data_IF_348692589758
#
_entry.id   IF_348692589758
#
_cell.length_a   1.000
_cell.length_b   1.000
_cell.length_c   1.000
_cell.angle_alpha   90.00
_cell.angle_beta   90.00
_cell.angle_gamma   90.00
#
_symmetry.space_group_name_H-M   'P 1'
#
loop_
_entity.id
_entity.type
_entity.pdbx_description
1 polymer ?
#
# COMPACT_ATOMS: atom_id res chain seq x y z
N UNK A 1 -1.43 1.36 -36.85
CA UNK A 1 -0.79 0.79 -35.78
C UNK A 1 -1.72 0.90 -34.21
N UNK A 2 -1.68 -0.70 -33.85
CA UNK A 2 -2.57 -0.72 -32.59
C UNK A 2 -2.06 -0.29 -31.57
N UNK A 3 -2.38 0.85 -30.43
CA UNK A 3 -1.85 0.70 -29.25
C UNK A 3 -1.32 0.15 -28.43
N UNK A 4 -0.32 -0.06 -27.66
CA UNK A 4 0.76 -0.98 -27.40
C UNK A 4 -0.31 -0.80 -25.67
N UNK A 5 -1.11 -1.57 -24.57
CA UNK A 5 -1.27 -1.55 -23.59
C UNK A 5 -0.17 -1.85 -22.39
N UNK A 6 0.07 -0.75 -21.57
CA UNK A 6 1.46 -0.64 -20.55
C UNK A 6 1.16 -1.46 -19.44
N UNK A 7 -0.15 -2.16 -19.62
CA UNK A 7 -0.59 -3.17 -18.03
C UNK A 7 -0.26 -4.19 -19.04
N UNK A 8 -0.06 -4.53 -20.02
CA UNK A 8 0.59 -5.95 -20.64
C UNK A 8 1.86 -6.09 -20.34
N UNK A 9 2.29 -6.84 -19.27
CA UNK A 9 3.84 -7.08 -19.48
C UNK A 9 3.94 -8.40 -20.75
N UNK A 10 4.77 -8.06 -21.39
CA UNK A 10 5.78 -8.54 -22.67
C UNK A 10 6.70 -9.60 -21.65
N UNK A 11 6.43 -10.76 -21.77
CA UNK A 11 8.17 -11.25 -20.77
C UNK A 11 9.21 -11.32 -21.82
N UNK A 12 10.00 -11.01 -21.30
CA UNK A 12 11.35 -10.95 -22.30
C UNK A 12 11.37 -12.10 -22.90
N UNK A 13 11.20 -12.47 -24.35
CA UNK A 13 11.90 -13.77 -24.77
C UNK A 13 13.23 -14.22 -25.02
N UNK A 14 13.74 -15.36 -23.92
CA UNK A 14 14.56 -16.00 -23.85
C UNK A 14 14.34 -17.34 -24.57
N UNK A 15 15.10 -17.44 -25.71
CA UNK A 15 14.61 -18.76 -26.32
C UNK A 15 15.53 -19.81 -25.48
N UNK A 16 15.15 -20.82 -25.23
CA UNK A 16 15.86 -22.16 -24.74
C UNK A 16 15.20 -22.83 -23.98
N UNK A 17 14.20 -22.79 -23.28
CA UNK A 17 13.77 -23.74 -22.49
C UNK A 17 11.71 -23.89 -22.55
N UNK A 18 11.47 -24.89 -21.89
CA UNK A 18 10.27 -25.15 -21.74
C UNK A 18 8.95 -23.56 -21.39
N UNK A 19 8.65 -23.16 -21.40
CA UNK A 19 8.56 -21.80 -21.17
C UNK A 19 8.01 -21.66 -20.11
N UNK A 20 7.03 -22.98 -18.90
CA UNK A 20 6.99 -22.52 -17.63
C UNK A 20 8.32 -23.13 -16.51
N UNK A 21 9.59 -23.44 -17.39
CA UNK A 21 10.47 -23.52 -16.17
C UNK A 21 10.81 -22.31 -16.32
N UNK A 22 11.55 -21.18 -16.96
CA UNK A 22 11.87 -20.05 -16.89
C UNK A 22 11.26 -18.91 -16.35
N UNK A 23 9.77 -18.79 -16.53
CA UNK A 23 9.08 -18.62 -15.85
C UNK A 23 8.96 -18.68 -14.22
N UNK A 24 9.24 -20.36 -13.57
CA UNK A 24 9.04 -20.37 -12.46
C UNK A 24 10.40 -19.70 -12.35
N UNK A 25 11.53 -20.28 -12.31
CA UNK A 25 12.94 -19.37 -11.96
C UNK A 25 12.82 -17.64 -12.23
N UNK A 26 12.25 -17.49 -12.94
CA UNK A 26 11.88 -15.44 -12.60
C UNK A 26 11.50 -14.98 -11.80
N UNK A 27 9.53 -16.07 -10.99
CA UNK A 27 9.15 -16.35 -10.19
C UNK A 27 9.73 -16.24 -8.67
N UNK A 28 10.84 -17.14 -8.82
CA UNK A 28 11.62 -17.71 -7.18
C UNK A 28 12.62 -16.13 -7.29
N UNK A 29 13.42 -16.13 -8.09
CA UNK A 29 14.06 -15.03 -8.40
C UNK A 29 13.41 -13.39 -7.82
N UNK A 30 12.32 -12.96 -8.11
CA UNK A 30 11.43 -12.14 -7.97
C UNK A 30 11.14 -12.26 -6.35
N UNK A 31 10.49 -13.37 -5.71
CA UNK A 31 9.66 -13.88 -4.34
C UNK A 31 11.42 -14.09 -3.57
N UNK A 32 12.38 -14.38 -3.94
CA UNK A 32 13.75 -14.38 -3.00
C UNK A 32 14.22 -12.52 -2.57
N UNK A 33 13.99 -11.82 -3.80
CA UNK A 33 14.45 -10.42 -2.95
C UNK A 33 13.46 -9.70 -2.88
N UNK A 34 12.00 -10.11 -2.66
CA UNK A 34 10.95 -9.44 -2.22
C UNK A 34 10.83 -9.86 -1.01
N UNK A 35 11.41 -8.54 0.15
CA UNK A 35 11.20 -8.77 1.67
C UNK A 35 10.11 -8.01 2.17
N UNK A 36 8.81 -8.42 2.84
CA UNK A 36 8.58 -7.20 3.89
C UNK A 36 8.67 -6.15 3.92
N UNK A 37 8.83 -4.70 4.52
CA UNK A 37 9.52 -4.42 5.04
C UNK A 37 8.93 -4.01 6.39
N UNK A 38 9.95 -3.94 7.50
CA UNK A 38 9.37 -3.62 9.67
C UNK A 38 8.32 -2.66 9.00
N UNK A 39 7.68 -3.00 10.16
CA UNK A 39 6.68 -1.38 10.87
C UNK A 39 7.60 -0.64 11.16
N UNK A 40 7.95 0.34 10.48
CA UNK A 40 8.63 1.36 10.93
C UNK A 40 8.35 2.13 12.41
N UNK A 41 6.63 2.65 12.39
CA UNK A 41 6.09 3.36 13.19
C UNK A 41 5.01 3.19 13.14
N UNK A 42 3.61 3.22 14.45
CA UNK A 42 2.33 3.37 14.58
C UNK A 42 2.38 4.08 15.59
N UNK A 43 0.57 4.84 15.32
CA UNK A 43 0.36 5.69 15.64
C UNK A 43 -1.10 5.97 16.42
N UNK A 44 -1.58 6.94 16.83
CA UNK A 44 -3.38 6.70 16.55
C UNK A 44 -4.16 8.09 16.29
N UNK A 45 -4.74 7.85 15.75
CA UNK A 45 -5.72 9.33 15.34
C UNK A 45 -6.61 10.09 16.45
N UNK A 46 -6.21 11.14 16.85
CA UNK A 46 -6.23 11.73 18.21
C UNK A 46 -7.99 12.92 17.94
N UNK A 47 -7.90 13.42 16.41
CA UNK A 47 -8.91 14.58 16.16
C UNK A 47 -9.16 14.60 14.93
N UNK A 48 -10.03 14.67 13.93
CA UNK A 48 -10.49 15.54 13.01
C UNK A 48 -10.40 16.93 12.61
N UNK A 49 -9.85 17.46 11.91
CA UNK A 49 -9.44 18.69 11.39
C UNK A 49 -9.48 18.98 9.83
N UNK A 50 -11.01 19.31 9.91
CA UNK A 50 -11.43 19.72 8.13
C UNK A 50 -11.51 18.05 7.74
N UNK A 51 -10.92 18.54 6.51
CA UNK A 51 -10.07 17.15 5.87
C UNK A 51 -9.32 16.17 6.54
N UNK A 52 -8.10 16.84 7.08
CA UNK A 52 -7.27 16.10 7.61
C UNK A 52 -7.11 15.32 9.04
N UNK A 53 -6.31 14.73 9.13
CA UNK A 53 -6.65 13.71 10.26
C UNK A 53 -5.14 14.01 11.37
N UNK A 54 -5.45 14.26 12.31
CA UNK A 54 -4.02 14.76 13.12
C UNK A 54 -4.17 13.01 14.08
N UNK A 55 -2.54 12.89 14.23
CA UNK A 55 -1.89 11.80 14.78
C UNK A 55 -1.01 12.24 15.82
N UNK A 56 -1.04 11.16 16.69
CA UNK A 56 -0.10 10.97 17.98
C UNK A 56 1.18 9.82 17.55
N UNK A 57 2.18 9.60 18.22
CA UNK A 57 2.92 8.45 18.15
C UNK A 57 3.61 7.85 16.65
N UNK A 58 2.98 8.98 16.12
CA UNK A 58 3.69 8.55 14.49
C UNK A 58 4.81 9.47 14.38
N UNK A 59 5.87 8.31 13.70
CA UNK A 59 7.50 9.05 13.12
C UNK A 59 7.10 8.58 11.55
N UNK A 60 7.22 9.58 11.38
CA UNK A 60 7.30 9.70 9.40
C UNK A 60 7.94 10.93 8.83
N UNK A 61 8.14 10.90 7.92
CA UNK A 61 8.70 12.15 7.05
C UNK A 61 6.78 12.75 6.29
N UNK A 62 7.07 14.14 5.97
CA UNK A 62 6.12 14.69 5.10
C UNK A 62 6.43 13.82 3.81
N UNK A 63 5.28 13.71 3.19
CA UNK A 63 5.39 13.05 1.70
C UNK A 63 5.19 10.82 2.44
N UNK A 64 5.88 10.88 3.34
CA UNK A 64 5.94 9.20 3.76
C UNK A 64 3.83 8.87 3.57
N UNK A 65 3.93 7.74 2.60
CA UNK A 65 2.55 6.93 3.00
C UNK A 65 2.49 5.98 4.30
N UNK A 66 0.93 6.11 4.81
CA UNK A 66 0.79 5.42 5.87
C UNK A 66 -0.60 4.63 5.65
N UNK A 67 -1.09 4.32 6.93
CA UNK A 67 -2.45 3.34 6.56
C UNK A 67 -2.88 3.82 7.62
N UNK A 68 -4.33 3.93 7.49
CA UNK A 68 -5.19 4.64 8.49
C UNK A 68 -6.27 3.07 9.12
N UNK A 69 -5.93 2.69 9.99
CA UNK A 69 -6.51 1.14 10.33
C UNK A 69 -7.93 1.35 10.90
N UNK A 70 -9.36 1.01 10.31
CA UNK A 70 -10.62 1.28 10.36
C UNK A 70 -11.47 -0.17 11.35
N UNK A 71 -11.95 0.45 12.18
CA UNK A 71 -12.86 -0.80 12.60
C UNK A 71 -13.55 -1.89 11.71
N UNK A 72 -14.01 -3.00 11.98
CA UNK A 72 -14.70 -3.70 11.22
C UNK A 72 -15.70 -3.90 10.69
N UNK A 73 -16.28 -2.63 11.85
CA UNK A 73 -18.04 -2.08 11.91
C UNK A 73 -18.21 -1.52 10.91
N UNK A 74 -17.53 -0.56 10.70
CA UNK A 74 -17.44 0.29 9.59
C UNK A 74 -17.08 0.61 8.45
N UNK A 75 -16.98 -0.53 7.73
CA UNK A 75 -16.64 -1.16 6.11
C UNK A 75 -17.56 -1.58 5.65
N UNK A 76 -18.45 -0.93 4.89
CA UNK A 76 -18.69 -1.51 4.15
C UNK A 76 -19.04 -2.72 2.65
N UNK A 77 -17.44 -2.89 2.75
CA UNK A 77 -16.73 -3.81 1.75
C UNK A 77 -17.39 -4.97 1.21
N UNK A 78 -18.02 -5.36 -0.22
CA UNK A 78 -18.69 -6.38 -0.67
C UNK A 78 -18.30 -7.79 -0.07
N UNK A 79 -19.42 -8.78 -0.08
CA UNK A 79 -19.75 -10.38 1.01
C UNK A 79 -18.37 -11.19 0.62
N UNK A 80 -17.24 -10.46 -0.20
CA UNK A 80 -16.51 -11.70 -0.64
C UNK A 80 -15.05 -11.05 -0.80
N UNK A 81 -14.86 -10.05 0.12
CA UNK A 81 -13.56 -9.37 0.06
C UNK A 81 -12.90 -10.57 1.53
N UNK A 82 -11.44 -10.92 1.24
CA UNK A 82 -10.82 -11.90 1.88
C UNK A 82 -11.20 -11.05 3.43
N UNK A 83 -11.15 -11.44 4.58
CA UNK A 83 -11.47 -11.14 5.84
C UNK A 83 -9.62 -10.64 5.95
N UNK A 84 -8.66 -10.48 5.71
CA UNK A 84 -7.63 -9.72 5.30
C UNK A 84 -7.15 -8.45 4.38
N UNK A 85 -8.09 -8.72 3.74
CA UNK A 85 -8.12 -7.65 3.04
C UNK A 85 -9.19 -5.78 3.31
N UNK A 86 -8.42 -5.28 3.97
CA UNK A 86 -8.96 -3.84 3.56
C UNK A 86 -9.69 -3.39 4.47
N UNK A 87 -9.80 -2.77 5.99
CA UNK A 87 -10.35 -1.86 6.76
C UNK A 87 -9.16 -0.78 6.38
N UNK A 88 -8.47 -0.35 5.74
CA UNK A 88 -7.67 0.90 5.51
C UNK A 88 -7.78 2.00 4.32
N UNK A 89 -7.48 3.16 5.13
CA UNK A 89 -7.39 4.10 4.24
C UNK A 89 -6.07 4.16 3.58
N UNK A 90 -5.55 4.89 2.71
CA UNK A 90 -3.91 5.09 2.50
C UNK A 90 -4.18 6.69 2.50
N UNK A 91 -2.96 6.77 3.42
CA UNK A 91 -2.88 8.61 3.83
C UNK A 91 -1.56 9.04 3.38
N UNK A 92 -1.46 10.45 3.06
CA UNK A 92 -0.10 10.83 3.20
C UNK A 92 0.14 11.91 4.66
N UNK A 93 1.32 11.85 5.00
CA UNK A 93 1.65 12.79 5.56
C UNK A 93 1.76 14.54 5.27
N UNK A 94 0.92 15.30 5.65
CA UNK A 94 1.31 16.65 5.27
C UNK A 94 1.66 17.06 6.32
N UNK A 95 2.16 17.18 7.31
CA UNK A 95 2.78 18.12 8.07
C UNK A 95 2.42 17.68 9.59
N UNK A 96 3.51 18.81 10.40
CA UNK A 96 3.31 18.58 12.33
C UNK A 96 3.05 19.65 12.69
N UNK A 97 2.17 19.57 13.95
CA UNK A 97 2.40 20.61 15.16
C UNK A 97 2.59 19.97 16.27
N UNK A 98 3.54 20.52 16.93
CA UNK A 98 3.93 20.00 18.79
C UNK A 98 4.26 18.81 18.14
N UNK A 99 3.23 17.50 19.21
CA UNK A 99 3.56 16.64 18.94
C UNK A 99 2.77 15.54 18.44
N UNK A 100 1.98 16.56 16.98
CA UNK A 100 1.06 15.55 16.19
C UNK A 100 1.68 15.75 15.19
N UNK A 101 0.98 14.45 14.30
CA UNK A 101 1.35 14.24 12.88
C UNK A 101 0.07 14.21 12.36
N UNK A 102 0.24 15.27 11.24
CA UNK A 102 -0.83 15.74 10.22
C UNK A 102 -1.26 14.89 8.84
N UNK A 103 -1.98 13.97 8.79
CA UNK A 103 -2.48 13.19 7.71
C UNK A 103 -3.77 13.49 6.86
N UNK A 104 -3.51 13.08 5.75
CA UNK A 104 -4.63 13.45 4.49
C UNK A 104 -4.60 12.02 3.58
N UNK A 105 -5.94 11.90 3.80
CA UNK A 105 -6.65 10.15 3.47
C UNK A 105 -6.35 10.87 1.82
N UNK A 106 -6.32 9.42 1.28
CA UNK A 106 -6.51 9.62 -0.37
C UNK A 106 -7.76 8.84 -0.81
N UNK A 107 -7.86 9.34 -1.84
CA UNK A 107 -9.83 8.19 -2.46
C UNK A 107 -9.21 6.91 -2.18
N UNK A 108 -10.49 6.40 -1.69
CA UNK A 108 -10.44 4.92 -2.20
C UNK A 108 -11.59 4.59 -3.54
#
# INVERSE_FOLDING_TARGET
MPLRDPAVFDPPGVQGLPQGLDWARHLMGLHARVTRPLLQSEGRIVRVVGLALEASGLTAAIGDQCRIYLDALASTAAPNSSPQAGHYVDAEVVGFSEQHTFLMPLEA
#
